data_IF_313023089831
#
_entry.id   IF_313023089831
#
_cell.length_a   1.000
_cell.length_b   1.000
_cell.length_c   1.000
_cell.angle_alpha   90.00
_cell.angle_beta   90.00
_cell.angle_gamma   90.00
#
_symmetry.space_group_name_H-M   'P 1'
#
loop_
_entity.id
_entity.type
_entity.pdbx_description
1 polymer ?
#
# COMPACT_ATOMS: atom_id res chain seq x y z
N UNK A 1 -2.64 -23.49 8.72
CA UNK A 1 -2.42 -21.78 8.52
C UNK A 1 -0.97 -21.44 7.53
N UNK A 2 -1.23 -20.59 6.76
CA UNK A 2 0.17 -20.58 5.99
C UNK A 2 0.47 -18.97 6.52
N UNK A 3 1.76 -19.63 6.90
CA UNK A 3 2.64 -18.26 7.20
C UNK A 3 3.46 -17.49 6.20
N UNK A 4 3.58 -16.36 6.11
CA UNK A 4 4.28 -15.47 5.35
C UNK A 4 4.86 -14.06 5.96
N UNK A 5 6.07 -13.94 5.12
CA UNK A 5 6.62 -12.95 5.30
C UNK A 5 6.43 -11.73 4.46
N UNK A 6 6.96 -10.47 4.60
CA UNK A 6 6.25 -9.66 3.59
C UNK A 6 8.05 -8.87 3.08
N UNK A 7 8.25 -9.08 2.12
CA UNK A 7 9.30 -8.89 1.26
C UNK A 7 9.34 -7.93 0.35
N UNK A 8 10.81 -7.28 0.19
CA UNK A 8 10.49 -5.83 -1.03
C UNK A 8 11.30 -6.03 -2.23
N UNK A 9 11.90 -7.15 -2.63
CA UNK A 9 12.86 -7.60 -3.18
C UNK A 9 14.12 -7.35 -2.86
N UNK A 10 14.71 -8.51 -3.93
CA UNK A 10 16.69 -8.01 -3.57
C UNK A 10 17.52 -6.67 -3.69
N UNK A 11 16.76 -6.17 -4.73
CA UNK A 11 17.34 -4.56 -4.84
C UNK A 11 16.53 -3.53 -3.49
N UNK A 12 15.90 -3.99 -3.11
CA UNK A 12 15.28 -2.88 -1.66
C UNK A 12 15.61 -3.52 -0.36
N UNK A 13 15.26 -4.86 -0.14
CA UNK A 13 15.47 -5.27 0.75
C UNK A 13 17.01 -5.84 1.15
N UNK A 14 17.37 -5.53 2.70
CA UNK A 14 18.43 -6.14 2.95
C UNK A 14 18.19 -7.38 3.25
N UNK A 15 17.06 -8.03 3.92
CA UNK A 15 16.68 -9.82 4.61
C UNK A 15 16.55 -10.01 2.88
N UNK A 16 17.49 -11.40 3.01
CA UNK A 16 17.44 -12.65 1.56
C UNK A 16 16.19 -13.38 2.02
N UNK A 17 15.66 -14.08 0.95
CA UNK A 17 14.76 -14.90 1.09
C UNK A 17 15.62 -15.88 1.77
N UNK A 18 16.77 -16.03 1.33
CA UNK A 18 17.31 -17.26 2.63
C UNK A 18 17.56 -17.11 3.90
N UNK A 19 17.45 -16.00 4.53
CA UNK A 19 17.32 -15.98 5.85
C UNK A 19 15.74 -15.61 6.15
N UNK A 20 14.93 -15.60 5.67
CA UNK A 20 13.10 -15.68 5.74
C UNK A 20 12.85 -16.83 5.26
N UNK A 21 13.62 -17.80 4.76
CA UNK A 21 13.36 -19.21 4.44
C UNK A 21 13.55 -19.97 5.56
N UNK A 22 14.47 -19.55 6.44
CA UNK A 22 15.40 -20.26 7.98
C UNK A 22 14.12 -20.28 9.02
N UNK A 23 13.11 -19.16 8.90
CA UNK A 23 12.08 -18.77 9.90
C UNK A 23 11.22 -20.22 10.10
N UNK A 24 11.00 -21.03 10.92
CA UNK A 24 9.94 -22.04 11.10
C UNK A 24 9.09 -21.79 11.03
N UNK A 25 8.33 -22.53 9.57
CA UNK A 25 6.75 -22.92 9.46
C UNK A 25 6.77 -21.73 8.69
N UNK A 26 7.19 -20.34 8.20
CA UNK A 26 7.09 -19.62 6.87
C UNK A 26 7.30 -21.02 5.93
N UNK A 27 6.63 -20.49 4.81
CA UNK A 27 5.79 -20.86 3.86
C UNK A 27 6.19 -20.02 2.27
N UNK A 28 5.68 -18.81 2.71
CA UNK A 28 5.88 -18.11 1.49
C UNK A 28 6.38 -16.56 1.99
N UNK A 29 6.01 -15.89 0.83
CA UNK A 29 6.48 -14.37 1.12
C UNK A 29 5.29 -13.31 0.84
N UNK A 30 4.67 -12.42 1.29
CA UNK A 30 4.22 -10.78 0.47
C UNK A 30 4.74 -10.35 -0.04
N UNK A 31 5.00 -10.51 -1.76
CA UNK A 31 5.99 -9.88 -2.09
C UNK A 31 5.46 -8.64 -3.12
N UNK A 32 5.67 -7.39 -3.58
CA UNK A 32 5.86 -6.27 -3.99
C UNK A 32 6.49 -5.97 -5.29
N UNK A 33 6.59 -4.89 -6.16
CA UNK A 33 7.28 -4.47 -7.57
C UNK A 33 7.46 -2.86 -7.07
N UNK A 34 8.56 -1.89 -6.25
CA UNK A 34 8.72 -0.50 -5.86
C UNK A 34 8.91 0.24 -6.63
N UNK A 35 9.47 -0.49 -8.35
CA UNK A 35 9.93 1.05 -9.23
C UNK A 35 8.78 1.02 -10.08
N UNK A 36 7.46 0.44 -10.09
CA UNK A 36 6.38 1.00 -11.11
C UNK A 36 5.84 1.81 -10.55
N UNK A 37 5.23 3.13 -10.98
CA UNK A 37 4.43 4.09 -10.76
C UNK A 37 3.45 3.89 -10.43
N UNK A 38 2.46 4.48 -9.44
CA UNK A 38 1.07 3.88 -9.05
C UNK A 38 -0.12 4.45 -10.01
N UNK A 39 -1.23 3.37 -10.59
CA UNK A 39 -1.47 3.45 -11.45
C UNK A 39 -0.90 3.29 -12.82
N UNK A 40 0.34 2.63 -12.99
CA UNK A 40 0.43 1.91 -14.24
C UNK A 40 0.86 0.66 -14.14
N UNK A 41 0.57 -0.12 -14.99
CA UNK A 41 0.33 -1.68 -15.60
C UNK A 41 1.49 -2.49 -15.17
N UNK A 42 1.45 -3.56 -14.30
CA UNK A 42 2.49 -4.05 -13.86
C UNK A 42 2.85 -4.88 -14.99
N UNK A 43 3.88 -5.47 -15.47
CA UNK A 43 4.14 -5.94 -16.74
C UNK A 43 4.20 -7.71 -16.11
N UNK A 44 3.95 -8.43 -17.26
CA UNK A 44 4.10 -9.85 -16.79
C UNK A 44 5.50 -10.50 -16.39
N UNK A 45 6.36 -10.10 -17.66
CA UNK A 45 7.79 -10.31 -16.87
C UNK A 45 8.20 -9.70 -15.82
N UNK A 46 7.86 -8.66 -15.26
CA UNK A 46 8.25 -8.20 -13.87
C UNK A 46 7.29 -9.28 -12.94
N UNK A 47 6.83 -9.42 -13.10
CA UNK A 47 5.47 -10.48 -11.87
C UNK A 47 6.28 -11.58 -12.22
N UNK A 48 7.01 -12.65 -13.05
CA UNK A 48 7.23 -13.40 -13.67
C UNK A 48 8.37 -13.89 -13.04
N UNK A 49 9.77 -12.46 -12.94
CA UNK A 49 10.93 -12.71 -12.07
C UNK A 49 10.86 -11.98 -10.85
N UNK A 50 9.78 -11.75 -10.19
CA UNK A 50 9.72 -11.63 -8.84
C UNK A 50 9.14 -12.70 -7.97
N UNK A 51 8.37 -13.72 -9.42
CA UNK A 51 7.34 -15.08 -8.67
C UNK A 51 9.06 -16.03 -8.87
N UNK A 52 9.68 -16.08 -9.89
CA UNK A 52 10.59 -17.13 -10.13
C UNK A 52 12.25 -16.78 -9.14
N UNK A 53 12.35 -15.41 -8.74
CA UNK A 53 13.47 -15.49 -7.75
C UNK A 53 12.83 -15.74 -6.22
N UNK A 54 11.28 -15.92 -5.96
CA UNK A 54 10.78 -16.04 -4.73
C UNK A 54 10.86 -17.48 -4.36
N UNK A 55 10.42 -18.13 -5.49
CA UNK A 55 10.14 -20.09 -5.65
C UNK A 55 11.29 -20.74 -5.65
N UNK A 56 12.70 -20.36 -6.21
CA UNK A 56 13.90 -20.29 -6.06
C UNK A 56 14.14 -20.43 -4.52
N UNK A 57 13.79 -19.99 -4.13
CA UNK A 57 14.36 -20.37 -2.51
C UNK A 57 13.51 -20.90 -2.01
N UNK A 58 12.21 -21.66 -2.44
CA UNK A 58 11.49 -22.98 -1.81
C UNK A 58 10.53 -21.77 -1.13
N UNK A 59 10.36 -20.23 -1.60
CA UNK A 59 9.23 -19.68 -0.89
C UNK A 59 7.94 -19.74 -1.86
N UNK A 60 6.73 -19.93 -1.79
CA UNK A 60 5.65 -19.38 -2.30
C UNK A 60 5.31 -17.91 -2.31
N UNK A 61 5.17 -17.32 -3.65
CA UNK A 61 4.09 -15.63 -3.78
C UNK A 61 2.88 -16.13 -3.91
N UNK A 62 2.02 -15.56 -3.16
CA UNK A 62 0.60 -15.80 -3.19
C UNK A 62 -0.72 -14.66 -2.93
N UNK A 63 0.36 -13.43 -2.21
CA UNK A 63 0.22 -12.22 -1.58
C UNK A 63 0.79 -10.97 -2.12
N UNK A 64 -0.06 -10.03 -2.81
CA UNK A 64 0.94 -8.64 -3.10
C UNK A 64 0.27 -7.62 -2.04
N UNK A 65 1.54 -6.92 -1.58
CA UNK A 65 1.01 -6.04 -0.99
C UNK A 65 2.11 -4.96 -0.95
N UNK A 66 1.67 -3.94 -2.15
CA UNK A 66 0.54 -3.58 -2.32
C UNK A 66 0.47 -3.20 -4.24
N UNK A 67 -0.25 -3.69 -4.48
CA UNK A 67 -1.06 -2.32 -6.18
C UNK A 67 -1.36 -1.21 -5.36
N UNK A 68 -0.67 -0.23 -5.65
CA UNK A 68 -0.67 1.44 -5.32
C UNK A 68 -2.27 1.44 -6.05
N UNK A 69 -2.92 2.47 -5.43
CA UNK A 69 -4.17 2.96 -6.35
C UNK A 69 -3.59 4.49 -6.10
N UNK A 70 -3.60 5.10 -7.29
CA UNK A 70 -3.42 6.30 -8.02
C UNK A 70 -4.54 7.49 -7.22
N UNK A 71 -4.08 8.35 -6.54
CA UNK A 71 -4.46 9.53 -6.28
C UNK A 71 -5.67 10.16 -7.20
N UNK A 72 -5.56 9.80 -8.28
CA UNK A 72 -7.12 10.80 -9.12
C UNK A 72 -8.33 9.52 -9.38
N UNK A 73 -7.73 8.35 -8.69
CA UNK A 73 -9.41 7.45 -8.27
C UNK A 73 -9.49 8.02 -7.09
N UNK A 74 -9.20 8.07 -5.64
CA UNK A 74 -9.34 8.34 -4.63
C UNK A 74 -9.72 9.98 -4.69
N UNK A 75 -9.57 10.54 -5.42
CA UNK A 75 -10.05 12.09 -5.48
C UNK A 75 -11.41 12.32 -6.57
N UNK A 76 -11.13 11.52 -7.41
CA UNK A 76 -12.32 11.15 -8.43
C UNK A 76 -12.34 11.77 -9.89
N UNK A 77 -11.07 11.61 -10.04
CA UNK A 77 -10.79 12.91 -10.99
C UNK A 77 -11.11 12.25 -12.20
N UNK A 78 -11.38 12.82 -13.74
CA UNK A 78 -11.98 12.40 -15.00
C UNK A 78 -10.85 11.64 -15.52
N UNK A 79 -9.76 11.58 -14.99
CA UNK A 79 -8.69 10.68 -15.83
C UNK A 79 -8.66 9.00 -14.96
N UNK A 80 -9.35 8.94 -13.64
CA UNK A 80 -9.18 8.08 -12.78
C UNK A 80 -9.74 6.61 -13.41
N UNK A 81 -10.70 6.56 -14.73
CA UNK A 81 -10.69 5.78 -15.65
C UNK A 81 -9.63 4.89 -16.36
N UNK A 82 -8.71 5.45 -16.48
CA UNK A 82 -7.24 5.32 -17.22
C UNK A 82 -6.68 3.98 -16.35
N UNK A 83 -6.83 4.48 -14.82
CA UNK A 83 -6.12 4.27 -14.11
C UNK A 83 -6.64 3.17 -13.63
N UNK A 84 -7.95 2.87 -13.69
CA UNK A 84 -8.97 1.89 -12.96
C UNK A 84 -9.20 0.49 -14.23
N UNK A 85 -8.60 0.64 -15.21
CA UNK A 85 -8.33 -0.10 -16.52
C UNK A 85 -6.95 -0.42 -16.45
N UNK A 86 -5.96 0.63 -15.81
CA UNK A 86 -4.63 -0.17 -15.90
C UNK A 86 -4.58 -1.47 -14.88
N UNK A 87 -5.04 -0.70 -13.62
CA UNK A 87 -5.61 -1.90 -11.88
C UNK A 87 -6.30 -3.00 -12.52
N UNK A 88 -6.90 -3.16 -13.57
CA UNK A 88 -7.90 -4.33 -13.92
C UNK A 88 -6.74 -5.07 -14.40
N UNK A 89 -5.97 -4.54 -15.87
CA UNK A 89 -4.73 -5.08 -16.62
C UNK A 89 -3.56 -5.71 -15.42
N UNK A 90 -3.58 -5.00 -14.59
CA UNK A 90 -2.35 -5.36 -13.35
C UNK A 90 -3.13 -6.82 -12.87
N UNK A 91 -4.26 -6.80 -12.12
CA UNK A 91 -4.93 -7.95 -11.49
C UNK A 91 -5.32 -9.23 -12.04
N UNK A 92 -4.95 -9.03 -13.87
CA UNK A 92 -5.57 -9.96 -14.73
C UNK A 92 -3.87 -10.72 -14.85
N UNK A 93 -2.85 -9.56 -15.18
CA UNK A 93 -1.35 -10.56 -15.22
C UNK A 93 -1.26 -10.67 -13.86
N UNK A 94 -1.37 -10.61 -12.46
CA UNK A 94 -1.27 -11.18 -11.50
C UNK A 94 -1.17 -12.48 -11.29
N UNK A 95 -3.23 -12.95 -11.89
CA UNK A 95 -3.54 -14.02 -11.41
C UNK A 95 -3.13 -14.80 -12.96
N UNK A 96 -2.51 -14.79 -13.90
CA UNK A 96 -1.92 -15.74 -14.46
C UNK A 96 -0.59 -16.27 -13.83
N UNK A 97 0.25 -15.39 -13.19
CA UNK A 97 1.20 -15.82 -12.52
C UNK A 97 1.13 -16.76 -10.94
N UNK A 98 -0.75 -16.91 -10.74
CA UNK A 98 -1.28 -17.63 -9.48
C UNK A 98 -1.36 -16.75 -8.36
N UNK A 99 -0.97 -15.31 -8.43
CA UNK A 99 -1.18 -14.36 -7.42
C UNK A 99 -2.88 -14.38 -6.67
N UNK A 100 -3.37 -15.11 -6.11
CA UNK A 100 -4.47 -15.17 -5.05
C UNK A 100 -5.18 -13.81 -4.54
N UNK A 101 -4.34 -13.20 -3.79
CA UNK A 101 -4.67 -12.07 -3.23
C UNK A 101 -3.87 -11.06 -3.27
N UNK A 102 -4.63 -9.47 -3.40
CA UNK A 102 -4.03 -7.92 -3.41
C UNK A 102 -4.45 -7.68 -2.08
N UNK A 103 -3.43 -7.01 -1.04
CA UNK A 103 -3.47 -6.54 -0.32
C UNK A 103 -3.74 -4.97 -0.60
N UNK A 104 -4.28 -3.82 -0.44
CA UNK A 104 -4.58 -2.91 -0.83
C UNK A 104 -4.93 -1.32 0.08
N UNK A 105 -4.91 -0.28 -0.03
CA UNK A 105 -5.26 0.97 1.07
C UNK A 105 -6.24 2.05 0.05
N UNK A 106 -7.02 2.82 0.67
CA UNK A 106 -7.37 4.11 -0.02
C UNK A 106 -7.23 5.26 1.00
N UNK A 107 -5.86 5.06 0.91
CA UNK A 107 -5.46 6.57 2.07
C UNK A 107 -5.25 7.36 1.50
N UNK A 108 -5.71 8.67 1.92
CA UNK A 108 -5.57 9.91 0.98
C UNK A 108 -3.97 10.29 1.34
N UNK A 109 -3.37 10.62 0.59
CA UNK A 109 -1.80 11.65 0.69
C UNK A 109 -0.98 10.49 1.29
N UNK A 110 -1.39 10.22 2.77
CA UNK A 110 -0.44 10.00 3.68
C UNK A 110 -0.73 8.35 3.59
N UNK A 111 -0.57 6.52 3.44
CA UNK A 111 -0.55 5.84 3.30
C UNK A 111 -0.41 5.46 5.13
N UNK A 112 0.14 5.33 5.78
CA UNK A 112 0.43 4.71 7.37
C UNK A 112 1.78 5.84 8.09
N UNK A 113 1.17 6.59 8.99
CA UNK A 113 1.61 7.59 9.52
C UNK A 113 2.46 6.98 10.87
N UNK A 114 3.86 7.69 11.32
CA UNK A 114 4.60 7.84 12.74
C UNK A 114 5.00 9.24 13.47
N UNK A 115 4.85 9.11 14.66
CA UNK A 115 5.56 10.34 15.19
C UNK A 115 7.09 9.94 15.02
N UNK A 116 7.46 9.05 15.41
CA UNK A 116 8.64 8.67 15.78
C UNK A 116 8.75 7.34 14.83
N UNK A 117 10.22 7.09 14.33
CA UNK A 117 10.58 6.37 13.76
C UNK A 117 11.78 5.39 14.39
N UNK A 118 12.01 5.86 15.40
CA UNK A 118 13.46 5.21 16.42
C UNK A 118 13.11 5.28 17.72
N UNK A 119 12.31 5.10 18.38
CA UNK A 119 11.53 4.78 20.20
C UNK A 119 11.97 3.68 20.67
N UNK A 120 12.71 4.28 21.64
CA UNK A 120 13.12 3.44 22.40
C UNK A 120 12.28 2.70 23.91
N UNK A 121 12.28 1.56 23.86
CA UNK A 121 11.31 0.85 24.96
C UNK A 121 12.46 0.58 26.54
N UNK A 122 11.91 0.24 27.40
CA UNK A 122 12.64 0.26 28.87
C UNK A 122 13.93 -1.03 28.49
N UNK A 123 13.53 -2.04 27.63
CA UNK A 123 14.43 -2.90 27.54
C UNK A 123 15.57 -2.62 26.28
N UNK A 124 15.68 -1.09 25.49
CA UNK A 124 16.46 -0.38 24.75
C UNK A 124 16.41 -1.32 23.47
N UNK A 125 15.59 -1.61 23.17
CA UNK A 125 14.82 -2.15 21.77
C UNK A 125 13.92 -0.90 20.94
N UNK A 126 14.48 -1.06 19.52
CA UNK A 126 13.71 -0.19 18.98
C UNK A 126 11.93 0.03 18.54
N UNK A 127 11.52 0.89 18.10
CA UNK A 127 9.88 0.98 17.54
C UNK A 127 9.45 1.96 17.15
N UNK A 128 8.25 1.80 15.90
CA UNK A 128 7.78 2.87 15.82
C UNK A 128 6.69 3.49 16.41
N UNK A 129 6.20 4.48 16.73
CA UNK A 129 5.59 5.39 17.71
C UNK A 129 4.63 6.17 17.33
N UNK A 130 3.49 6.14 17.45
CA UNK A 130 2.16 7.83 16.97
C UNK A 130 2.30 8.14 17.99
N UNK A 131 3.07 9.12 18.83
CA UNK A 131 2.66 10.19 19.55
C UNK A 131 1.90 11.23 19.37
N UNK A 132 0.37 11.56 19.54
CA UNK A 132 -0.53 12.91 19.07
C UNK A 132 0.20 13.98 19.51
N UNK A 133 0.77 14.25 20.48
CA UNK A 133 1.25 15.11 20.97
C UNK A 133 3.00 15.79 19.95
N UNK A 134 3.22 15.18 19.37
CA UNK A 134 4.45 15.59 18.41
C UNK A 134 4.14 15.11 16.89
N UNK A 135 3.24 15.29 16.73
CA UNK A 135 2.57 15.64 15.35
C UNK A 135 2.70 16.95 14.93
N UNK A 136 3.42 17.52 13.82
CA UNK A 136 3.70 19.22 13.79
C UNK A 136 2.23 19.26 13.05
N UNK A 137 1.77 20.34 12.97
CA UNK A 137 0.72 21.04 12.59
C UNK A 137 1.11 21.10 10.96
N UNK A 138 2.02 21.61 10.52
CA UNK A 138 2.62 21.81 8.77
C UNK A 138 3.23 19.82 8.77
N UNK A 139 2.03 19.53 7.57
CA UNK A 139 2.42 17.90 7.18
C UNK A 139 3.35 17.83 6.68
N UNK A 140 4.06 19.29 5.65
CA UNK A 140 5.68 19.06 5.46
C UNK A 140 6.88 18.37 6.37
N UNK A 141 6.58 18.88 7.93
CA UNK A 141 7.46 18.49 8.56
C UNK A 141 7.45 16.79 9.04
N UNK A 142 6.65 16.33 8.87
CA UNK A 142 6.72 15.20 8.46
C UNK A 142 7.26 13.89 7.57
N UNK A 143 6.98 14.86 6.06
CA UNK A 143 7.83 14.63 5.27
C UNK A 143 9.29 14.36 5.49
N UNK A 144 9.71 15.51 5.44
CA UNK A 144 10.76 16.09 6.16
C UNK A 144 11.62 14.87 7.17
N UNK A 145 10.84 15.00 8.00
CA UNK A 145 11.15 13.68 9.23
C UNK A 145 11.37 12.43 8.45
N UNK A 146 10.47 11.99 7.73
CA UNK A 146 10.59 10.76 7.74
C UNK A 146 11.67 10.58 6.16
N UNK A 147 11.65 11.52 5.27
CA UNK A 147 13.24 11.57 4.11
C UNK A 147 14.46 11.55 4.61
N UNK A 148 14.59 12.31 5.86
CA UNK A 148 15.52 12.41 6.88
C UNK A 148 15.82 11.21 7.62
N UNK A 149 15.20 10.28 8.19
CA UNK A 149 15.66 8.87 9.04
C UNK A 149 15.25 8.37 8.28
N UNK A 150 14.96 8.26 6.34
CA UNK A 150 15.24 7.14 6.02
C UNK A 150 16.16 6.03 5.81
N UNK A 151 17.42 7.06 5.70
CA UNK A 151 18.85 6.21 6.12
C UNK A 151 18.93 5.94 4.72
N UNK A 152 18.59 6.29 3.72
CA UNK A 152 18.43 5.83 1.91
C UNK A 152 17.41 4.69 1.85
N UNK A 153 16.38 4.01 2.42
CA UNK A 153 16.04 3.14 1.96
C UNK A 153 14.45 4.06 1.65
N UNK A 154 13.45 3.36 0.92
CA UNK A 154 12.15 3.48 0.87
C UNK A 154 11.61 3.20 1.07
N UNK A 155 10.67 3.41 2.09
CA UNK A 155 9.52 3.22 2.94
C UNK A 155 7.87 3.34 2.08
N UNK A 156 8.12 1.56 1.83
CA UNK A 156 6.41 1.43 1.52
C UNK A 156 5.34 2.21 1.59
N UNK A 157 4.77 3.42 0.53
CA UNK A 157 3.75 4.38 0.64
C UNK A 157 4.03 5.61 0.64
N UNK A 158 6.00 5.86 0.83
CA UNK A 158 5.98 7.12 1.29
C UNK A 158 7.79 7.25 0.24
N UNK A 159 6.90 6.83 -1.30
CA UNK A 159 7.84 6.75 -2.40
C UNK A 159 8.28 8.47 -2.71
N UNK A 160 9.78 8.36 -3.20
CA UNK A 160 10.01 10.07 -3.12
C UNK A 160 9.05 10.88 -4.83
N UNK A 161 8.82 9.97 -5.73
CA UNK A 161 8.14 10.87 -6.64
C UNK A 161 6.82 11.37 -6.23
N UNK A 162 6.07 10.37 -5.18
CA UNK A 162 4.87 10.42 -4.68
C UNK A 162 4.81 11.61 -3.81
N UNK A 163 5.81 11.65 -3.03
CA UNK A 163 6.34 13.07 -2.28
C UNK A 163 6.59 14.06 -2.70
N UNK A 164 7.27 14.17 -3.50
CA UNK A 164 7.43 15.48 -4.54
C UNK A 164 5.98 16.12 -5.30
N UNK A 165 4.97 15.47 -5.00
CA UNK A 165 3.37 15.90 -5.45
C UNK A 165 2.46 16.53 -4.38
N UNK A 166 3.04 16.39 -3.11
CA UNK A 166 2.28 16.03 -1.80
C UNK A 166 1.46 17.57 -1.67
N UNK A 167 2.30 18.70 -2.00
CA UNK A 167 1.30 20.19 -1.70
C UNK A 167 0.85 20.33 -3.25
N UNK A 168 0.47 19.66 -3.99
CA UNK A 168 -0.27 19.60 -5.21
C UNK A 168 -1.65 18.62 -4.93
N UNK A 169 -1.02 17.81 -4.61
CA UNK A 169 -2.00 16.48 -3.53
C UNK A 169 -3.20 17.50 -2.42
N UNK A 170 -2.75 18.09 -1.60
CA UNK A 170 -3.17 18.81 -0.82
C UNK A 170 -4.42 19.90 -1.15
N UNK A 171 -3.91 20.40 -2.18
CA UNK A 171 -4.96 21.10 -2.70
C UNK A 171 -5.76 20.72 -3.54
N UNK A 172 -5.64 19.24 -4.47
CA UNK A 172 -6.89 18.67 -4.68
C UNK A 172 -7.60 17.54 -3.91
N UNK A 173 -6.78 17.66 -3.13
CA UNK A 173 -7.79 16.76 -1.79
C UNK A 173 -8.98 17.64 -0.59
N UNK A 174 -8.44 19.18 -1.31
CA UNK A 174 -9.48 19.83 -0.44
C UNK A 174 -10.87 19.92 -0.56
N UNK A 175 -11.45 19.55 -1.25
CA UNK A 175 -12.39 19.27 -1.58
C UNK A 175 -13.69 18.28 -1.71
N UNK A 176 -12.64 16.94 -0.63
CA UNK A 176 -12.81 15.25 -1.34
C UNK A 176 -13.07 15.42 0.46
N UNK A 177 -14.18 15.02 0.96
CA UNK A 177 -14.65 14.86 2.34
C UNK A 177 -14.49 13.41 2.44
N UNK A 178 -15.38 12.60 3.66
CA UNK A 178 -15.17 11.44 4.10
C UNK A 178 -16.22 10.89 3.16
N UNK A 179 -17.38 11.97 2.85
CA UNK A 179 -18.79 11.10 1.93
C UNK A 179 -18.18 10.46 0.39
N UNK A 180 -17.15 12.06 -0.02
CA UNK A 180 -17.26 11.89 -1.31
C UNK A 180 -15.90 10.76 -1.55
N UNK A 181 -15.09 11.06 -0.52
CA UNK A 181 -14.04 9.56 -0.69
C UNK A 181 -14.48 8.29 -0.61
N UNK A 182 -15.73 8.07 0.41
CA UNK A 182 -16.70 6.90 0.63
C UNK A 182 -16.87 6.47 -0.95
N UNK A 183 -17.56 7.35 -2.14
CA UNK A 183 -18.35 7.38 -3.04
C UNK A 183 -17.22 7.03 -4.42
N UNK A 184 -16.20 7.12 -4.31
CA UNK A 184 -15.01 6.95 -5.03
C UNK A 184 -14.44 5.83 -4.63
N UNK A 185 -14.76 5.52 -3.65
CA UNK A 185 -13.87 4.22 -2.95
C UNK A 185 -15.03 3.07 -3.63
N UNK A 186 -16.56 3.23 -3.38
CA UNK A 186 -17.56 3.07 -4.13
C UNK A 186 -17.29 2.53 -5.73
N UNK A 187 -16.64 3.49 -6.33
CA UNK A 187 -16.78 3.68 -7.38
C UNK A 187 -15.66 2.82 -7.96
N UNK A 188 -14.47 2.78 -7.53
CA UNK A 188 -13.35 1.92 -8.10
C UNK A 188 -13.67 0.52 -7.57
N UNK A 189 -14.18 -0.08 -6.29
CA UNK A 189 -14.73 -1.54 -5.77
C UNK A 189 -15.52 -1.97 -7.09
N UNK A 190 -16.41 -1.06 -7.45
CA UNK A 190 -18.10 -2.08 -8.54
C UNK A 190 -17.35 -1.70 -10.06
N UNK A 191 -15.85 -1.02 -9.79
CA UNK A 191 -15.10 -1.53 -11.49
C UNK A 191 -14.63 -2.23 -10.95
N UNK A 192 -13.41 -2.59 -10.29
CA UNK A 192 -12.66 -3.78 -9.99
C UNK A 192 -12.86 -5.46 -9.57
N UNK A 193 -13.83 -5.03 -9.13
CA UNK A 193 -14.16 -6.29 -7.97
C UNK A 193 -14.96 -7.34 -9.34
N UNK A 194 -15.60 -7.12 -10.69
CA UNK A 194 -15.98 -8.00 -11.45
C UNK A 194 -14.52 -8.67 -11.99
N UNK A 195 -13.72 -7.71 -12.04
CA UNK A 195 -12.29 -8.46 -12.89
C UNK A 195 -11.97 -9.21 -11.87
N UNK A 196 -11.98 -8.93 -10.45
CA UNK A 196 -11.16 -10.00 -9.62
C UNK A 196 -11.80 -11.09 -9.45
N UNK A 197 -12.95 -11.25 -9.83
CA UNK A 197 -14.15 -12.46 -9.29
C UNK A 197 -14.08 -13.24 -10.87
N UNK A 198 -13.34 -12.30 -11.94
CA UNK A 198 -13.34 -13.51 -13.22
C UNK A 198 -12.05 -14.04 -13.35
N UNK A 199 -11.01 -13.73 -12.76
CA UNK A 199 -9.71 -14.36 -12.54
C UNK A 199 -9.36 -14.68 -10.96
N UNK A 200 -10.28 -14.85 -10.44
CA UNK A 200 -10.31 -16.14 -9.37
C UNK A 200 -9.27 -15.30 -8.19
N UNK A 201 -8.84 -13.62 -7.99
CA UNK A 201 -7.94 -13.03 -7.18
C UNK A 201 -9.17 -12.52 -5.97
N UNK A 202 -8.40 -12.34 -4.57
CA UNK A 202 -9.22 -11.64 -3.71
C UNK A 202 -8.75 -10.23 -3.20
N UNK A 203 -9.36 -9.73 -2.54
CA UNK A 203 -9.45 -8.15 -2.45
C UNK A 203 -9.49 -7.72 -0.90
N UNK A 204 -8.07 -7.47 -0.08
CA UNK A 204 -8.18 -7.24 0.93
C UNK A 204 -7.64 -5.84 1.30
N UNK A 205 -8.32 -5.43 1.57
CA UNK A 205 -8.17 -3.92 2.38
C UNK A 205 -7.83 -3.84 3.72
N UNK A 206 -6.50 -2.98 3.66
CA UNK A 206 -5.43 -2.21 4.85
C UNK A 206 -6.50 -1.51 5.24
N UNK A 207 -6.59 -1.24 6.49
CA UNK A 207 -7.41 -0.50 7.69
C UNK A 207 -6.66 1.24 7.54
N UNK A 208 -7.00 2.29 7.36
CA UNK A 208 -6.29 3.18 8.40
C UNK A 208 -5.13 3.17 9.42
N UNK A 209 -4.31 3.52 8.82
CA UNK A 209 -3.38 4.07 10.04
C UNK A 209 -2.37 5.29 10.09
N UNK A 210 -2.57 6.35 11.04
CA UNK A 210 -4.21 5.89 12.49
C UNK A 210 -5.50 5.98 11.92
N UNK A 211 -6.44 5.35 12.70
CA UNK A 211 -7.60 5.06 12.17
C UNK A 211 -8.74 6.33 12.57
N UNK A 212 -7.91 7.34 12.22
CA UNK A 212 -8.66 8.49 12.21
C UNK A 212 -8.25 9.66 11.25
N UNK A 213 -8.83 11.21 11.04
CA UNK A 213 -8.75 11.93 10.20
C UNK A 213 -7.29 12.78 10.86
N UNK A 214 -6.18 13.28 10.07
CA UNK A 214 -5.40 13.68 10.13
C UNK A 214 -5.33 15.12 9.20
N UNK A 215 -4.58 16.39 9.28
CA UNK A 215 -4.39 17.60 8.37
C UNK A 215 -5.23 17.80 7.65
N UNK A 216 -6.52 17.70 7.96
CA UNK A 216 -7.93 18.00 7.15
C UNK A 216 -8.16 17.07 6.07
N UNK A 217 -7.35 15.72 5.75
CA UNK A 217 -7.55 14.55 5.34
C UNK A 217 -8.35 13.56 5.67
N UNK A 218 -9.34 13.21 4.60
CA UNK A 218 -10.46 12.11 5.30
C UNK A 218 -9.89 10.58 5.49
N UNK A 219 -10.39 9.95 6.44
CA UNK A 219 -10.11 7.97 6.77
C UNK A 219 -11.09 7.60 6.49
N UNK A 220 -11.11 6.53 5.58
CA UNK A 220 -12.51 5.70 5.02
C UNK A 220 -12.74 4.83 6.15
N UNK A 221 -12.28 5.01 7.29
CA UNK A 221 -12.66 3.75 8.49
C UNK A 221 -12.51 4.29 9.46
N UNK A 222 -14.06 4.83 10.20
CA UNK A 222 -14.02 5.55 11.25
C UNK A 222 -14.59 4.21 12.42
N UNK A 223 -13.85 4.41 13.63
CA UNK A 223 -14.27 3.93 14.67
C UNK A 223 -15.89 2.60 14.40
N UNK A 224 -15.80 1.69 14.74
CA UNK A 224 -16.59 0.18 15.10
C UNK A 224 -17.47 -0.45 14.31
N UNK A 225 -17.18 0.09 12.93
CA UNK A 225 -18.11 -0.95 12.01
C UNK A 225 -17.94 -0.94 10.53
N UNK A 226 -17.96 -2.89 10.24
CA UNK A 226 -17.71 -2.37 9.06
C UNK A 226 -17.80 -2.05 7.68
N UNK A 227 -16.93 -1.58 6.88
CA UNK A 227 -17.68 -1.41 5.38
C UNK A 227 -18.63 -2.36 4.96
N UNK A 228 -19.78 -2.21 5.45
CA UNK A 228 -20.78 -2.55 4.67
C UNK A 228 -21.58 -1.03 3.39
N UNK A 229 -20.70 -1.82 2.31
CA UNK A 229 -21.33 -1.05 1.30
C UNK A 229 -22.65 -1.29 1.02
N UNK A 230 -23.08 -1.46 1.17
CA UNK A 230 -24.77 -1.14 1.17
C UNK A 230 -25.37 -1.20 -0.76
N UNK A 231 -24.62 -2.66 -1.82
CA UNK A 231 -25.14 -2.77 -2.69
C UNK A 231 -26.13 -3.10 -2.88
#
# INVERSE_FOLDING_TARGET
MEMTMRWFGSNADKIKLSEIAQVPGVKGVVGMIMDIPAGEIWPKERIKALKEEIEAAGLSLKVIESVNIHDDIKIGLPTRDKYIENYKETIRNLAEFGIEVICYNFMPVFDWLKSDLDYHLSDNSQTMAFIAGDIPANPQEIIDRVQAADGGFSLPGWEPERLSEVRGLFEAYKNVDEHKLRENFAYFLKAIIPTCEEVGIKMAVHPDDPPYPMFGLPRGGEKSGRFRLDM
#
